data_IF_057662903735
#
_entry.id   IF_057662903735
#
_cell.length_a   1.000
_cell.length_b   1.000
_cell.length_c   1.000
_cell.angle_alpha   90.00
_cell.angle_beta   90.00
_cell.angle_gamma   90.00
#
_symmetry.space_group_name_H-M   'P 1'
#
loop_
_entity.id
_entity.type
_entity.pdbx_description
1 polymer ?
#
# COMPACT_ATOMS: atom_id res chain seq x y z
N UNK A 1 -5.65 -6.44 -3.72
CA UNK A 1 -6.53 -4.81 -3.94
C UNK A 1 -6.73 -4.53 -5.23
N UNK A 2 -5.76 -4.57 -5.85
CA UNK A 2 -5.27 -4.53 -8.06
C UNK A 2 -6.08 -5.64 -8.35
N UNK A 3 -5.63 -6.89 -7.92
CA UNK A 3 -6.93 -7.63 -8.81
C UNK A 3 -7.92 -8.16 -8.70
N UNK A 4 -8.69 -7.43 -7.59
CA UNK A 4 -9.81 -7.41 -7.11
C UNK A 4 -10.77 -6.69 -8.20
N UNK A 5 -10.20 -5.12 -7.93
CA UNK A 5 -10.60 -3.98 -8.60
C UNK A 5 -9.90 -4.11 -10.03
N UNK A 6 -9.42 -4.79 -10.56
CA UNK A 6 -9.40 -5.03 -11.94
C UNK A 6 -10.48 -6.34 -12.33
N UNK A 7 -10.56 -7.11 -11.78
CA UNK A 7 -12.05 -7.97 -11.79
C UNK A 7 -12.87 -7.23 -11.92
N UNK A 8 -13.18 -6.09 -11.16
CA UNK A 8 -14.27 -5.00 -10.89
C UNK A 8 -14.41 -4.81 -12.46
N UNK A 9 -13.61 -4.46 -12.82
CA UNK A 9 -13.84 -3.40 -14.27
C UNK A 9 -14.01 -4.12 -15.34
N UNK A 10 -13.36 -5.13 -15.27
CA UNK A 10 -13.10 -6.26 -16.50
C UNK A 10 -14.55 -6.49 -16.75
N UNK A 11 -15.00 -6.87 -15.38
CA UNK A 11 -16.60 -7.90 -15.35
C UNK A 11 -17.16 -7.00 -15.83
N UNK A 12 -17.26 -5.67 -15.92
CA UNK A 12 -18.20 -4.35 -16.16
C UNK A 12 -17.95 -4.28 -17.88
N UNK A 13 -16.60 -4.63 -18.05
CA UNK A 13 -16.38 -4.49 -19.90
C UNK A 13 -16.70 -5.43 -20.64
N UNK A 14 -17.27 -6.65 -19.95
CA UNK A 14 -17.53 -7.88 -20.93
C UNK A 14 -16.45 -9.33 -20.25
N UNK A 15 -15.70 -9.09 -19.72
CA UNK A 15 -14.43 -10.01 -19.93
C UNK A 15 -14.85 -10.44 -18.71
N UNK A 16 -14.40 -12.16 -18.72
CA UNK A 16 -14.52 -13.37 -17.93
C UNK A 16 -13.14 -13.32 -17.09
N UNK A 17 -13.40 -12.48 -15.86
CA UNK A 17 -11.92 -12.49 -15.08
C UNK A 17 -12.32 -13.77 -14.10
N UNK A 18 -11.27 -14.20 -13.83
CA UNK A 18 -10.92 -15.19 -13.11
C UNK A 18 -9.84 -14.75 -11.95
N UNK A 19 -10.31 -14.64 -10.14
CA UNK A 19 -9.20 -14.77 -9.11
C UNK A 19 -8.52 -15.89 -8.88
N UNK A 20 -7.23 -15.81 -8.57
CA UNK A 20 -6.34 -16.81 -7.81
C UNK A 20 -5.58 -16.39 -6.72
N UNK A 21 -5.83 -16.47 -5.35
CA UNK A 21 -5.81 -15.89 -4.54
C UNK A 21 -4.81 -17.23 -3.44
N UNK A 22 -3.95 -16.85 -3.09
CA UNK A 22 -2.90 -18.11 -2.49
C UNK A 22 -3.21 -17.96 -0.86
N UNK A 23 -3.74 -16.94 0.08
CA UNK A 23 -4.51 -17.64 1.26
C UNK A 23 -5.68 -18.19 1.03
N UNK A 24 -6.07 -18.67 1.91
CA UNK A 24 -6.75 -20.17 1.91
C UNK A 24 -8.58 -19.28 2.14
N UNK A 25 -8.46 -18.10 2.50
CA UNK A 25 -9.68 -17.30 2.86
C UNK A 25 -9.40 -15.61 2.49
N UNK A 26 -10.43 -14.88 2.53
CA UNK A 26 -9.82 -13.30 2.14
C UNK A 26 -9.79 -12.81 3.78
N UNK A 27 -8.46 -11.94 3.55
CA UNK A 27 -8.06 -11.64 5.13
C UNK A 27 -8.68 -10.18 5.19
N UNK A 28 -9.16 -10.25 6.38
CA UNK A 28 -9.60 -8.77 6.93
C UNK A 28 -8.80 -8.05 7.81
N UNK A 29 -7.28 -8.15 7.92
CA UNK A 29 -6.31 -7.81 8.89
C UNK A 29 -5.39 -6.69 7.50
N UNK A 30 -4.85 -5.93 8.59
CA UNK A 30 -4.16 -4.65 8.06
C UNK A 30 -3.89 -3.47 8.84
N UNK A 31 -2.97 -3.02 8.51
CA UNK A 31 -2.91 -1.65 9.05
C UNK A 31 -3.81 -0.37 8.34
N UNK A 32 -3.97 1.00 8.81
CA UNK A 32 -4.42 2.28 9.00
C UNK A 32 -3.65 2.36 7.52
N UNK A 33 -4.27 2.97 6.50
CA UNK A 33 -4.18 3.75 5.63
C UNK A 33 -4.77 5.20 5.18
N UNK A 34 -4.27 6.23 4.68
CA UNK A 34 -4.48 7.87 4.17
C UNK A 34 -5.71 7.25 2.82
N UNK A 35 -6.21 7.82 2.61
CA UNK A 35 -6.73 7.40 0.99
C UNK A 35 -7.76 8.53 0.65
N UNK A 36 -6.89 9.05 -0.35
CA UNK A 36 -7.08 10.46 -1.06
C UNK A 36 -6.99 10.08 -3.05
N UNK A 37 -6.95 11.00 -3.18
CA UNK A 37 -6.77 11.60 -4.76
C UNK A 37 -7.22 10.68 -5.70
N UNK A 38 -6.91 10.20 -6.91
CA UNK A 38 -7.32 9.71 -8.05
C UNK A 38 -7.80 8.25 -8.02
N UNK A 39 -7.22 7.35 -6.42
CA UNK A 39 -7.65 6.12 -6.17
C UNK A 39 -8.97 6.31 -5.29
N UNK A 40 -9.00 7.45 -5.14
CA UNK A 40 -10.11 7.90 -4.18
C UNK A 40 -11.62 7.81 -5.11
N UNK A 41 -11.01 8.89 -6.27
CA UNK A 41 -12.07 9.04 -7.35
C UNK A 41 -12.67 8.06 -7.86
N UNK A 42 -11.69 7.01 -8.10
CA UNK A 42 -11.68 5.77 -8.98
C UNK A 42 -12.97 4.98 -7.90
N UNK A 43 -12.39 4.85 -6.71
CA UNK A 43 -13.68 4.13 -6.06
C UNK A 43 -14.77 4.61 -5.70
N UNK A 44 -15.21 5.88 -5.87
CA UNK A 44 -16.62 6.67 -6.19
C UNK A 44 -16.87 5.85 -8.13
N UNK A 45 -16.22 5.83 -8.62
CA UNK A 45 -16.78 5.04 -10.20
C UNK A 45 -17.24 3.93 -9.56
N UNK A 46 -16.34 3.20 -9.06
CA UNK A 46 -16.74 1.65 -8.48
C UNK A 46 -18.15 1.43 -7.17
N UNK A 47 -18.90 3.00 -6.78
CA UNK A 47 -19.77 2.88 -6.24
C UNK A 47 -19.64 2.64 -4.72
N UNK A 48 -18.36 2.07 -4.14
CA UNK A 48 -17.71 1.90 -2.62
C UNK A 48 -17.61 2.93 -1.96
N UNK A 49 -17.62 4.00 -2.49
CA UNK A 49 -17.85 5.54 -1.55
C UNK A 49 -18.65 5.74 -0.07
N UNK A 50 -19.91 4.96 -0.11
CA UNK A 50 -20.39 4.93 1.25
C UNK A 50 -20.11 4.02 2.21
N UNK A 51 -19.27 2.96 1.80
CA UNK A 51 -18.94 1.58 2.71
C UNK A 51 -17.49 1.90 2.95
N UNK A 52 -16.81 3.26 2.13
CA UNK A 52 -15.30 3.41 2.37
C UNK A 52 -15.30 4.43 3.61
N UNK A 53 -16.50 5.78 3.23
CA UNK A 53 -16.15 6.12 4.69
C UNK A 53 -16.84 6.10 5.77
N UNK A 54 -17.89 5.12 5.53
CA UNK A 54 -18.56 4.48 6.84
C UNK A 54 -17.50 3.43 7.45
N UNK A 55 -16.39 2.87 6.92
CA UNK A 55 -15.25 2.45 7.56
C UNK A 55 -14.24 3.43 8.18
N UNK A 56 -14.34 4.69 7.69
CA UNK A 56 -13.36 5.47 7.73
C UNK A 56 -13.14 6.27 9.44
N UNK A 57 -12.03 6.85 9.70
CA UNK A 57 -11.85 7.41 11.05
C UNK A 57 -11.75 9.13 10.72
N UNK A 58 -12.31 9.54 11.81
CA UNK A 58 -12.23 11.30 11.86
C UNK A 58 -10.58 11.34 12.37
N UNK A 59 -9.45 11.30 11.62
CA UNK A 59 -7.91 12.18 12.42
C UNK A 59 -7.94 13.04 11.95
N UNK A 60 -7.76 13.81 13.59
CA UNK A 60 -7.59 15.49 13.33
C UNK A 60 -6.21 15.75 13.48
N UNK A 61 -5.05 14.80 14.25
CA UNK A 61 -3.89 15.53 14.38
C UNK A 61 -2.79 14.18 14.08
N UNK A 62 -2.37 14.33 13.89
CA UNK A 62 -0.29 13.38 14.00
C UNK A 62 0.70 14.62 14.98
N UNK A 63 0.40 13.43 16.32
CA UNK A 63 1.39 14.32 17.07
C UNK A 63 2.32 13.34 16.92
N UNK A 64 3.78 14.34 17.31
CA UNK A 64 4.92 13.80 17.95
C UNK A 64 5.48 13.72 19.41
N UNK A 65 5.59 12.55 20.21
CA UNK A 65 5.87 12.38 21.54
C UNK A 65 7.04 12.14 21.71
N UNK A 66 7.39 13.09 22.56
CA UNK A 66 8.68 12.81 23.89
C UNK A 66 9.17 11.68 24.15
N UNK A 67 10.11 11.39 24.81
CA UNK A 67 10.51 10.12 25.77
C UNK A 67 9.71 9.70 27.16
N UNK A 68 9.12 10.96 27.58
CA UNK A 68 8.23 11.27 28.84
C UNK A 68 6.42 11.29 28.37
N UNK A 69 5.93 10.79 26.73
CA UNK A 69 5.04 10.78 26.57
C UNK A 69 3.98 12.24 26.14
N UNK A 70 5.15 13.46 26.76
CA UNK A 70 4.73 15.02 26.04
C UNK A 70 4.43 15.12 24.44
N UNK A 71 3.76 15.91 24.23
CA UNK A 71 3.48 16.21 22.78
C UNK A 71 4.55 17.28 22.18
N UNK A 72 5.51 16.82 21.17
CA UNK A 72 6.59 17.56 20.78
C UNK A 72 6.33 18.44 20.09
N UNK A 73 5.72 17.69 19.18
CA UNK A 73 4.79 18.75 17.41
C UNK A 73 3.37 17.92 17.44
N UNK A 74 2.86 18.87 16.75
CA UNK A 74 1.49 18.54 16.21
C UNK A 74 1.31 18.74 15.13
N UNK A 75 0.53 18.43 14.11
CA UNK A 75 0.70 18.59 12.97
C UNK A 75 -1.65 18.38 12.33
N UNK A 76 -1.90 19.43 11.83
CA UNK A 76 -3.43 18.56 11.67
C UNK A 76 -3.90 18.50 10.46
N UNK A 77 -4.68 17.64 10.55
CA UNK A 77 -5.08 16.70 9.20
C UNK A 77 -6.18 17.79 8.28
N UNK A 78 -6.63 18.26 8.96
CA UNK A 78 -7.62 19.35 8.07
C UNK A 78 -6.61 20.47 7.59
N UNK A 79 -5.36 20.48 7.17
CA UNK A 79 -4.65 21.38 6.48
C UNK A 79 -4.18 20.47 5.24
N UNK A 80 -3.72 18.87 5.69
CA UNK A 80 -3.37 17.93 4.62
C UNK A 80 -4.76 17.59 3.80
N UNK A 81 -6.13 17.77 4.49
CA UNK A 81 -7.44 17.62 3.64
C UNK A 81 -7.89 18.92 2.72
N UNK A 82 -7.03 19.65 2.76
CA UNK A 82 -7.44 20.94 2.26
C UNK A 82 -6.16 21.09 1.31
N UNK A 83 -5.09 20.42 1.21
CA UNK A 83 -4.24 20.02 0.18
C UNK A 83 -4.74 19.19 -0.98
N UNK A 84 -5.46 18.09 -0.22
CA UNK A 84 -5.61 16.73 -1.56
C UNK A 84 -7.00 17.23 -2.06
N UNK A 85 -8.27 18.35 -1.56
CA UNK A 85 -9.03 18.23 -2.17
C UNK A 85 -10.37 17.10 -1.56
N UNK A 86 -11.31 17.04 -2.48
CA UNK A 86 -12.74 16.24 -1.96
C UNK A 86 -12.26 14.89 -1.81
N UNK A 87 -12.48 14.30 -0.95
CA UNK A 87 -11.96 12.77 -1.13
C UNK A 87 -11.15 12.51 -0.06
N UNK A 88 -10.79 12.22 1.34
CA UNK A 88 -9.94 11.93 1.78
C UNK A 88 -10.82 11.21 2.96
N UNK A 89 -10.34 9.89 3.22
CA UNK A 89 -9.96 9.37 4.30
C UNK A 89 -9.17 8.39 4.93
N UNK A 90 -8.95 8.41 6.29
CA UNK A 90 -8.21 7.09 7.00
C UNK A 90 -8.68 5.78 7.04
N UNK A 91 -8.58 5.02 6.70
CA UNK A 91 -9.19 3.50 7.27
C UNK A 91 -8.70 2.49 7.20
N UNK A 92 -9.00 1.24 8.02
CA UNK A 92 -7.99 -0.22 7.46
C UNK A 92 -7.77 -0.43 5.81
N UNK A 93 -6.83 -1.01 5.93
CA UNK A 93 -6.12 -1.12 4.79
C UNK A 93 -7.40 -2.57 4.30
N UNK A 94 -7.52 -3.44 5.09
CA UNK A 94 -8.45 -4.61 5.04
C UNK A 94 -10.00 -4.41 4.78
N UNK A 95 -10.57 -3.15 5.40
CA UNK A 95 -11.80 -2.94 5.58
C UNK A 95 -12.12 -1.90 3.23
N UNK A 96 -10.81 -1.30 2.99
CA UNK A 96 -11.45 -0.85 1.74
C UNK A 96 -10.89 -2.53 1.07
N UNK A 97 -10.03 -3.65 1.24
CA UNK A 97 -10.10 -4.58 0.52
C UNK A 97 -11.41 -5.22 0.02
N UNK A 98 -11.83 -5.57 1.15
CA UNK A 98 -13.49 -6.20 1.53
C UNK A 98 -14.34 -5.26 0.69
N UNK A 99 -14.63 -3.84 0.86
CA UNK A 99 -15.84 -3.24 -0.23
C UNK A 99 -15.36 -2.83 -1.48
N UNK A 100 -13.68 -3.08 -2.00
CA UNK A 100 -13.79 -4.05 -3.40
C UNK A 100 -14.05 -5.07 -3.20
N UNK A 101 -13.36 -6.19 -2.75
CA UNK A 101 -13.90 -7.67 -3.14
C UNK A 101 -15.55 -7.69 -2.76
N UNK A 102 -16.03 -7.15 -1.96
CA UNK A 102 -17.46 -7.34 -2.67
C UNK A 102 -18.18 -7.42 -4.13
N UNK A 103 -17.82 -6.06 -4.28
CA UNK A 103 -17.82 -6.03 -5.54
C UNK A 103 -18.00 -7.02 -6.78
N UNK A 104 -17.43 -8.07 -6.37
CA UNK A 104 -16.82 -9.45 -7.30
C UNK A 104 -17.51 -10.23 -6.70
N UNK A 105 -17.66 -10.46 -5.70
CA UNK A 105 -17.56 -12.08 -4.91
C UNK A 105 -18.26 -12.85 -5.97
N UNK A 106 -19.98 -12.31 -5.57
CA UNK A 106 -20.77 -12.76 -6.60
C UNK A 106 -21.01 -13.27 -8.17
N UNK A 107 -20.17 -12.64 -8.76
CA UNK A 107 -20.22 -12.43 -10.34
C UNK A 107 -18.64 -13.13 -10.72
N UNK A 108 -17.32 -12.88 -9.96
CA UNK A 108 -16.27 -13.25 -10.20
C UNK A 108 -15.98 -14.78 -9.90
N UNK A 109 -15.20 -15.59 -10.45
CA UNK A 109 -14.97 -16.76 -10.03
C UNK A 109 -13.54 -16.77 -9.21
N UNK A 110 -13.27 -17.01 -8.17
CA UNK A 110 -12.33 -16.65 -6.97
C UNK A 110 -12.08 -18.15 -6.27
N UNK A 111 -10.70 -18.30 -6.61
CA UNK A 111 -10.11 -19.46 -6.21
C UNK A 111 -8.92 -19.40 -5.11
N UNK A 112 -9.04 -19.50 -3.68
CA UNK A 112 -8.72 -19.32 -2.51
C UNK A 112 -7.34 -20.58 -2.37
N UNK A 113 -6.75 -20.05 -1.67
CA UNK A 113 -5.78 -21.20 -1.32
C UNK A 113 -4.58 -22.19 -2.32
N UNK A 114 -5.13 -21.33 -3.58
CA UNK A 114 -4.18 -21.75 -4.54
C UNK A 114 -3.15 -20.62 -5.19
N UNK A 115 -1.97 -21.22 -5.94
CA UNK A 115 -1.17 -20.12 -6.17
C UNK A 115 -0.84 -20.72 -7.75
N UNK A 116 -0.25 -20.19 -8.94
CA UNK A 116 0.27 -20.15 -9.80
C UNK A 116 1.69 -20.68 -9.76
N UNK A 117 2.19 -21.60 -10.45
CA UNK A 117 3.32 -22.46 -10.40
C UNK A 117 4.20 -22.86 -11.94
N UNK A 118 3.58 -22.44 -12.87
CA UNK A 118 4.21 -21.93 -14.33
C UNK A 118 2.96 -21.17 -15.48
N UNK A 119 3.61 -20.85 -15.82
CA UNK A 119 2.73 -19.92 -17.32
C UNK A 119 3.82 -20.18 -18.54
N UNK A 120 3.16 -20.63 -19.35
CA UNK A 120 3.70 -21.14 -20.89
C UNK A 120 2.70 -20.15 -22.08
N UNK A 121 3.38 -19.15 -22.69
CA UNK A 121 3.02 -18.46 -23.42
C UNK A 121 2.66 -18.64 -24.64
N UNK A 122 1.95 -18.75 -25.34
CA UNK A 122 1.45 -19.08 -26.79
C UNK A 122 0.91 -18.19 -27.78
N UNK A 123 0.54 -18.63 -29.29
CA UNK A 123 0.34 -17.37 -30.02
C UNK A 123 -1.19 -17.16 -29.92
N UNK A 124 -1.70 -18.44 -29.12
CA UNK A 124 -3.45 -18.19 -29.03
C UNK A 124 -3.90 -17.94 -27.43
N UNK A 125 -3.19 -18.34 -26.38
CA UNK A 125 -3.38 -18.02 -25.40
C UNK A 125 -1.98 -18.30 -24.51
N UNK A 126 -2.77 -18.65 -22.98
CA UNK A 126 -1.54 -18.95 -21.84
C UNK A 126 -1.83 -20.14 -21.26
N UNK A 127 -1.73 -21.31 -21.35
CA UNK A 127 -1.09 -21.82 -20.44
C UNK A 127 -0.57 -22.17 -18.90
N UNK A 128 -2.24 -22.08 -17.88
CA UNK A 128 -1.37 -21.79 -16.38
C UNK A 128 -1.70 -23.10 -16.34
N UNK A 129 -0.60 -23.31 -15.10
CA UNK A 129 -0.19 -24.55 -13.72
C UNK A 129 -0.44 -23.85 -12.61
N UNK A 130 -1.11 -24.79 -11.58
CA UNK A 130 -1.63 -24.29 -10.61
C UNK A 130 -0.99 -25.11 -9.51
N UNK A 131 -0.58 -24.47 -8.36
CA UNK A 131 -0.33 -25.70 -7.37
C UNK A 131 -1.55 -26.41 -6.38
N UNK A 132 -2.42 -26.54 -6.99
CA UNK A 132 -3.55 -27.83 -6.42
C UNK A 132 -4.20 -27.83 -7.66
N UNK A 133 -4.89 -27.04 -8.13
CA UNK A 133 -5.96 -26.95 -9.41
C UNK A 133 -5.44 -27.78 -10.64
N UNK A 134 -5.94 -28.68 -11.95
CA UNK A 134 -5.29 -28.58 -12.73
C UNK A 134 -5.26 -27.09 -14.01
N UNK A 135 -4.42 -27.43 -14.70
CA UNK A 135 -3.63 -26.35 -15.56
C UNK A 135 -5.21 -25.92 -16.24
N UNK A 136 -5.01 -24.70 -16.71
CA UNK A 136 -6.30 -24.32 -17.10
C UNK A 136 -5.79 -23.05 -18.80
N UNK A 137 -6.50 -22.88 -19.42
CA UNK A 137 -5.73 -21.67 -20.68
C UNK A 137 -6.24 -20.93 -20.41
N UNK A 138 -6.00 -19.07 -20.50
CA UNK A 138 -6.32 -18.02 -20.39
C UNK A 138 -6.06 -17.16 -21.42
N UNK A 139 -6.92 -16.13 -22.09
CA UNK A 139 -6.54 -15.18 -23.35
C UNK A 139 -4.96 -14.42 -22.41
N UNK A 140 -5.07 -14.22 -21.37
CA UNK A 140 -4.31 -13.01 -20.75
C UNK A 140 -4.30 -13.35 -19.46
N UNK A 141 -3.17 -12.91 -18.67
CA UNK A 141 -2.54 -13.18 -17.11
C UNK A 141 -2.05 -12.08 -16.00
N UNK A 142 -3.03 -11.55 -15.51
CA UNK A 142 -2.53 -10.40 -15.08
C UNK A 142 -1.76 -10.17 -13.79
N UNK A 143 -0.59 -10.46 -13.33
CA UNK A 143 -0.02 -10.66 -11.95
C UNK A 143 0.09 -8.90 -11.27
N UNK A 144 -0.99 -9.69 -10.29
CA UNK A 144 -1.46 -8.47 -9.25
C UNK A 144 -0.87 -8.62 -7.69
N UNK A 145 -0.30 -9.33 -7.84
CA UNK A 145 0.05 -10.39 -6.49
C UNK A 145 1.37 -9.65 -5.40
N UNK A 146 1.40 -8.61 -6.02
CA UNK A 146 1.99 -7.69 -4.67
C UNK A 146 3.47 -7.59 -4.95
N UNK A 147 4.41 -6.99 -3.71
CA UNK A 147 5.89 -6.49 -3.73
C UNK A 147 6.70 -8.06 -4.24
N UNK A 148 6.25 -8.86 -3.87
CA UNK A 148 7.09 -10.33 -3.55
C UNK A 148 5.75 -10.98 -4.71
N UNK A 149 6.01 -10.71 -5.92
CA UNK A 149 5.31 -11.05 -7.09
C UNK A 149 5.98 -12.54 -7.27
N UNK A 150 5.03 -13.70 -7.56
CA UNK A 150 5.45 -14.65 -7.94
C UNK A 150 5.52 -14.73 -9.59
N UNK A 151 4.13 -14.14 -10.08
CA UNK A 151 4.12 -13.85 -11.42
C UNK A 151 5.02 -13.40 -12.21
N UNK A 152 5.95 -12.31 -11.45
CA UNK A 152 7.14 -11.43 -12.14
C UNK A 152 8.36 -12.41 -12.20
N UNK A 153 8.02 -12.94 -10.95
CA UNK A 153 9.32 -14.05 -11.09
C UNK A 153 9.43 -15.26 -12.09
N UNK A 154 8.36 -15.93 -12.24
CA UNK A 154 7.75 -17.19 -13.60
C UNK A 154 8.15 -16.31 -14.70
N UNK A 155 7.84 -15.14 -15.14
CA UNK A 155 8.16 -14.22 -16.33
C UNK A 155 9.28 -13.31 -16.69
N UNK A 156 9.59 -13.08 -15.51
CA UNK A 156 9.97 -11.47 -15.97
C UNK A 156 11.97 -12.00 -14.85
N UNK A 157 11.78 -12.78 -14.08
CA UNK A 157 12.78 -13.37 -13.97
C UNK A 157 12.65 -12.75 -11.76
N UNK A 158 14.32 -13.64 -11.30
CA UNK A 158 13.93 -12.87 -9.82
C UNK A 158 13.70 -12.02 -9.34
N UNK A 159 13.40 -11.70 -8.06
CA UNK A 159 13.06 -10.45 -7.25
C UNK A 159 14.16 -9.44 -7.08
N UNK A 160 15.38 -10.04 -6.88
CA UNK A 160 16.35 -9.29 -6.95
C UNK A 160 16.64 -8.19 -8.14
N UNK A 161 16.82 -9.02 -8.90
CA UNK A 161 16.58 -7.91 -10.29
C UNK A 161 15.50 -6.57 -10.15
N UNK A 162 15.03 -6.58 -9.69
CA UNK A 162 13.85 -5.22 -9.61
C UNK A 162 13.66 -4.60 -8.24
N UNK A 163 14.38 -5.33 -7.36
CA UNK A 163 13.98 -4.59 -6.14
C UNK A 163 14.86 -3.50 -5.50
N UNK A 164 14.80 -2.64 -5.02
CA UNK A 164 15.22 -1.19 -4.56
C UNK A 164 15.25 -1.41 -3.40
N UNK A 165 15.56 -2.27 -2.61
CA UNK A 165 15.46 -1.88 -0.53
C UNK A 165 16.15 -0.22 -0.66
N UNK A 166 15.35 -0.03 -0.01
CA UNK A 166 15.29 1.54 1.04
C UNK A 166 16.06 1.61 2.02
N UNK A 167 16.42 0.68 2.57
CA UNK A 167 17.37 0.29 3.82
C UNK A 167 16.48 0.77 5.18
N UNK A 168 15.25 0.15 4.78
CA UNK A 168 13.93 0.58 6.50
C UNK A 168 13.70 -1.35 6.08
N UNK A 169 13.07 -1.41 7.28
CA UNK A 169 12.09 -2.14 7.67
C UNK A 169 10.81 -2.27 8.56
N UNK A 170 9.58 -2.22 8.33
CA UNK A 170 8.16 -2.25 8.63
C UNK A 170 7.80 -3.33 9.08
N UNK A 171 6.80 -3.14 10.62
CA UNK A 171 6.44 -3.54 11.18
C UNK A 171 4.66 -2.99 11.27
N UNK A 172 3.82 -4.24 11.64
CA UNK A 172 2.35 -3.37 11.74
C UNK A 172 1.36 -4.71 12.31
N UNK A 173 0.68 -4.42 13.60
CA UNK A 173 -0.13 -5.34 14.20
C UNK A 173 -1.19 -4.68 15.03
N UNK A 174 -2.44 -4.96 14.93
CA UNK A 174 -3.58 -4.74 16.01
C UNK A 174 -3.38 -5.52 17.61
N UNK A 175 -3.46 -4.47 17.96
CA UNK A 175 -3.41 -5.09 19.91
C UNK A 175 -4.79 -4.76 20.20
N UNK A 176 -5.66 -6.24 21.14
CA UNK A 176 -6.99 -6.13 21.60
C UNK A 176 -6.33 -5.65 22.54
N UNK A 177 -7.39 -4.53 23.52
CA UNK A 177 -7.72 -4.37 24.83
C UNK A 177 -5.66 -2.89 24.89
N UNK A 178 -5.48 -2.85 24.69
CA UNK A 178 -4.39 -1.87 24.64
C UNK A 178 -5.04 -0.43 24.50
N UNK A 179 -4.86 0.03 26.14
CA UNK A 179 -5.75 1.21 26.66
C UNK A 179 -4.78 2.62 26.72
N UNK A 180 -4.29 3.08 26.03
CA UNK A 180 -3.88 4.31 25.83
C UNK A 180 -3.25 5.07 24.43
N UNK A 181 -4.46 6.24 24.92
CA UNK A 181 -4.52 7.08 22.88
C UNK A 181 -5.47 7.57 22.89
N UNK A 182 -5.90 9.07 22.47
CA UNK A 182 -7.23 9.28 21.65
C UNK A 182 -7.35 8.64 19.94
N UNK A 183 -8.75 8.45 19.80
CA UNK A 183 -9.30 8.10 18.48
C UNK A 183 -9.09 9.03 17.83
N UNK A 184 -8.63 10.34 17.67
CA UNK A 184 -8.63 10.99 17.24
C UNK A 184 -7.53 11.55 16.60
N UNK A 185 -5.98 11.00 16.99
CA UNK A 185 -5.02 11.42 16.34
C UNK A 185 -3.82 9.53 16.48
N UNK A 186 -3.02 10.38 15.19
CA UNK A 186 -2.27 9.21 15.53
C UNK A 186 -0.87 9.47 16.28
N UNK A 187 -0.30 8.77 17.12
CA UNK A 187 0.56 9.23 18.32
C UNK A 187 1.89 8.70 17.32
N UNK A 188 3.13 9.24 17.28
CA UNK A 188 4.57 9.00 16.48
C UNK A 188 5.52 9.25 17.74
N UNK A 189 5.64 8.19 18.10
CA UNK A 189 7.32 8.36 18.81
C UNK A 189 8.58 7.88 17.98
N UNK A 190 9.67 8.94 18.23
CA UNK A 190 10.39 8.37 17.06
C UNK A 190 12.15 9.09 18.21
N UNK A 191 12.78 7.79 17.69
CA UNK A 191 14.35 8.25 17.76
C UNK A 191 15.26 7.79 16.61
N UNK A 192 16.38 8.31 16.59
CA UNK A 192 16.98 8.63 15.47
C UNK A 192 17.30 6.68 14.88
N UNK A 193 16.57 7.04 13.77
CA UNK A 193 16.34 5.71 12.54
C UNK A 193 15.37 4.89 12.79
N UNK A 194 14.59 5.33 13.64
CA UNK A 194 13.38 4.70 14.40
C UNK A 194 12.00 5.18 14.90
N UNK A 195 11.01 4.60 14.48
CA UNK A 195 9.48 5.24 14.52
C UNK A 195 8.64 4.31 14.86
N UNK A 196 7.62 4.25 16.38
CA UNK A 196 6.84 3.75 16.22
C UNK A 196 5.31 4.75 16.10
N UNK A 197 4.43 4.19 15.55
CA UNK A 197 3.24 4.92 15.28
C UNK A 197 2.11 4.28 16.02
N UNK A 198 1.25 5.34 16.72
CA UNK A 198 0.19 4.28 17.09
C UNK A 198 -1.41 5.13 16.78
N UNK A 199 -2.34 4.35 16.44
CA UNK A 199 -3.37 4.73 16.26
C UNK A 199 -4.46 3.41 17.16
N UNK A 200 -5.66 4.01 17.97
CA UNK A 200 -6.91 3.89 18.18
C UNK A 200 -8.00 3.80 17.59
N UNK A 201 -8.38 2.13 17.41
CA UNK A 201 -9.42 1.70 16.64
C UNK A 201 -10.38 1.04 17.26
N UNK A 202 -11.50 1.20 16.16
CA UNK A 202 -12.95 1.15 17.06
C UNK A 202 -13.10 -0.37 17.82
N UNK A 203 -13.62 -0.79 18.70
CA UNK A 203 -13.75 -1.93 19.44
C UNK A 203 -12.75 -2.29 20.22
N UNK A 204 -11.95 -1.02 20.95
CA UNK A 204 -10.70 -1.05 22.30
C UNK A 204 -9.81 -1.91 21.73
N UNK A 205 -9.27 -1.50 20.50
CA UNK A 205 -8.21 -2.04 19.74
C UNK A 205 -7.59 -1.18 19.46
N UNK A 206 -6.05 -1.28 19.16
CA UNK A 206 -4.94 -0.15 19.05
C UNK A 206 -3.83 -0.92 18.22
N UNK A 207 -3.82 -0.71 16.89
CA UNK A 207 -2.05 -0.61 16.05
C UNK A 207 -1.70 0.31 16.28
N UNK A 208 -0.65 -0.55 16.27
CA UNK A 208 1.07 -0.09 16.12
C UNK A 208 1.88 -0.04 14.88
N UNK A 209 2.37 0.74 14.24
CA UNK A 209 3.04 0.40 13.05
C UNK A 209 5.10 0.81 13.97
N UNK A 210 5.61 0.50 13.51
CA UNK A 210 6.63 0.14 13.51
C UNK A 210 7.43 0.54 11.94
N UNK A 211 8.36 1.30 12.27
CA UNK A 211 9.46 1.69 10.99
C UNK A 211 10.91 1.96 11.97
N UNK A 212 11.48 0.90 11.20
CA UNK A 212 13.53 1.18 11.74
C UNK A 212 14.32 1.00 10.63
N UNK A 213 15.13 1.43 10.29
CA UNK A 213 16.28 1.77 9.52
C UNK A 213 17.28 0.05 9.83
N UNK A 214 17.24 -0.53 9.01
CA UNK A 214 18.06 -1.71 8.77
C UNK A 214 18.90 -2.08 7.80
N UNK A 215 20.40 -1.53 7.72
CA UNK A 215 21.41 -2.06 7.09
C UNK A 215 22.26 -2.98 6.92
N UNK A 216 21.78 -3.86 7.88
CA UNK A 216 22.61 -4.98 8.13
C UNK A 216 22.06 -6.47 8.20
N UNK A 217 22.78 -7.38 8.08
CA UNK A 217 21.81 -9.01 8.44
C UNK A 217 21.41 -9.05 9.39
N UNK A 218 20.42 -9.27 9.63
CA UNK A 218 19.51 -9.64 10.69
C UNK A 218 19.73 -10.57 11.67
N UNK A 219 20.96 -11.48 10.99
CA UNK A 219 21.10 -12.86 11.32
C UNK A 219 20.16 -13.70 12.06
N UNK A 220 19.49 -13.90 11.64
CA UNK A 220 18.55 -14.91 11.48
C UNK A 220 17.10 -14.59 12.60
N UNK A 221 17.39 -13.20 12.97
CA UNK A 221 15.81 -13.26 14.47
C UNK A 221 14.63 -13.07 13.42
N UNK A 222 14.10 -13.39 14.37
CA UNK A 222 12.48 -13.87 13.92
C UNK A 222 11.95 -12.04 13.73
N UNK A 223 10.93 -11.77 13.41
CA UNK A 223 10.46 -10.26 13.33
C UNK A 223 10.01 -9.75 14.42
N UNK A 224 9.69 -10.75 16.00
CA UNK A 224 9.57 -10.18 16.94
C UNK A 224 10.88 -9.50 17.98
N UNK A 225 12.15 -10.68 17.50
CA UNK A 225 13.61 -10.24 18.05
C UNK A 225 13.97 -9.27 17.65
N UNK A 226 13.85 -9.14 16.44
CA UNK A 226 14.26 -7.42 15.43
C UNK A 226 13.60 -6.33 16.07
N UNK A 227 12.28 -6.43 16.68
CA UNK A 227 11.43 -5.18 17.39
C UNK A 227 12.40 -5.23 18.18
N UNK A 228 12.32 -5.79 19.25
CA UNK A 228 12.83 -6.02 20.60
C UNK A 228 14.44 -5.30 20.28
N UNK A 229 15.24 -5.85 19.75
CA UNK A 229 16.66 -5.36 19.22
C UNK A 229 16.77 -3.78 18.78
N UNK A 230 15.35 -3.22 18.41
CA UNK A 230 15.51 -2.04 17.51
C UNK A 230 15.11 -0.83 18.91
N UNK A 231 13.26 -1.42 19.76
CA UNK A 231 12.62 -0.40 20.63
C UNK A 231 12.95 -0.95 21.98
N UNK A 232 13.92 -1.59 22.08
CA UNK A 232 14.25 -2.04 23.87
C UNK A 232 14.74 -0.77 24.16
N UNK A 233 14.59 -0.41 25.28
CA UNK A 233 15.19 1.07 26.38
C UNK A 233 14.77 1.96 25.75
N UNK A 234 13.94 1.99 24.58
CA UNK A 234 13.88 3.54 23.57
C UNK A 234 13.31 4.78 24.24
N UNK A 235 12.58 4.27 25.39
CA UNK A 235 11.66 5.20 26.19
C UNK A 235 10.38 5.49 25.86
N UNK A 236 9.62 6.38 26.40
CA UNK A 236 7.83 6.24 25.93
C UNK A 236 7.47 5.33 26.61
N UNK A 237 6.44 4.58 25.96
CA UNK A 237 5.71 3.32 26.33
C UNK A 237 6.70 1.88 25.73
N UNK A 238 7.44 1.77 25.19
CA UNK A 238 7.84 1.06 24.43
C UNK A 238 8.24 -0.29 25.03
N UNK A 239 8.54 -0.49 26.11
CA UNK A 239 8.14 -1.85 26.97
C UNK A 239 7.02 -2.60 26.60
N UNK A 240 5.55 -1.69 27.04
CA UNK A 240 4.50 -1.72 27.02
C UNK A 240 4.00 -2.44 25.94
N UNK A 241 4.36 -1.70 24.51
CA UNK A 241 3.90 -1.99 23.17
C UNK A 241 4.61 -3.14 22.83
N UNK A 242 6.09 -3.17 23.24
CA UNK A 242 6.03 -4.76 23.08
C UNK A 242 5.77 -5.81 23.70
N UNK A 243 5.78 -5.79 24.62
CA UNK A 243 4.80 -7.10 25.46
C UNK A 243 3.82 -7.14 24.91
N UNK A 244 2.89 -6.14 24.03
CA UNK A 244 1.42 -6.19 23.61
C UNK A 244 1.85 -6.99 22.66
N UNK A 245 3.03 -6.46 21.82
CA UNK A 245 3.12 -7.47 20.66
C UNK A 245 3.73 -8.85 20.73
N UNK A 246 4.60 -8.89 21.59
CA UNK A 246 4.91 -10.67 22.15
C UNK A 246 3.63 -11.31 21.87
N UNK A 247 2.03 -11.03 22.22
CA UNK A 247 0.83 -11.66 22.19
C UNK A 247 0.55 -11.84 21.17
N UNK A 248 1.00 -11.04 20.05
CA UNK A 248 0.12 -10.91 18.31
C UNK A 248 0.54 -12.24 17.96
N UNK A 249 -0.51 -12.89 17.41
CA UNK A 249 -0.19 -13.68 16.27
C UNK A 249 0.18 -13.64 14.81
N UNK A 250 -1.28 -12.21 14.80
CA UNK A 250 -0.62 -11.80 13.05
C UNK A 250 0.28 -10.50 12.66
N UNK A 251 1.30 -10.38 12.88
CA UNK A 251 2.74 -9.70 12.68
C UNK A 251 2.60 -8.96 11.33
N UNK A 252 2.32 -8.21 11.02
CA UNK A 252 2.82 -7.76 9.67
C UNK A 252 4.37 -7.68 9.59
N UNK A 253 5.43 -7.78 8.80
CA UNK A 253 6.44 -7.98 9.02
C UNK A 253 7.40 -7.66 7.39
N UNK A 254 7.67 -7.00 7.11
CA UNK A 254 8.49 -6.82 5.32
C UNK A 254 9.83 -5.83 5.39
N UNK A 255 10.27 -5.71 4.35
CA UNK A 255 11.18 -4.62 3.47
C UNK A 255 10.56 -3.16 3.21
N UNK A 256 10.90 -2.41 3.25
CA UNK A 256 10.69 -1.13 2.75
C UNK A 256 11.52 -0.90 1.16
N UNK A 257 10.92 -1.63 0.26
CA UNK A 257 11.35 -1.61 -1.05
C UNK A 257 10.61 -1.04 -1.87
N UNK A 258 10.71 -0.64 -3.24
CA UNK A 258 10.50 -0.59 -4.65
C UNK A 258 10.50 -1.61 -5.44
N UNK A 259 9.86 -1.55 -6.26
CA UNK A 259 9.75 -2.45 -6.92
C UNK A 259 10.24 -1.57 -9.00
N UNK A 260 11.27 -1.80 -9.29
CA UNK A 260 11.61 -1.08 -10.30
C UNK A 260 11.75 -1.89 -12.09
N UNK A 261 11.29 -2.00 -12.80
CA UNK A 261 11.31 -2.75 -14.04
C UNK A 261 10.86 -1.59 -15.47
N UNK A 262 11.96 -1.98 -16.76
CA UNK A 262 11.90 -1.57 -17.51
C UNK A 262 10.35 -1.87 -18.50
N UNK A 263 10.19 -2.96 -18.40
CA UNK A 263 8.94 -3.18 -18.89
C UNK A 263 7.98 -3.94 -17.98
N UNK A 264 6.43 -3.70 -17.86
CA UNK A 264 5.53 -4.62 -16.65
C UNK A 264 5.04 -5.43 -17.55
N UNK A 265 5.11 -5.48 -18.78
CA UNK A 265 4.62 -6.31 -20.35
C UNK A 265 5.31 -7.48 -20.50
N UNK A 266 4.92 -9.17 -20.83
CA UNK A 266 5.73 -9.38 -21.41
C UNK A 266 4.76 -10.50 -22.50
N UNK A 267 4.30 -10.26 -23.98
CA UNK A 267 3.47 -11.14 -24.38
C UNK A 267 2.32 -10.71 -23.41
N UNK A 268 1.79 -11.92 -23.72
CA UNK A 268 0.07 -12.13 -22.62
C UNK A 268 0.68 -11.71 -21.28
N UNK A 269 1.05 -11.66 -20.88
CA UNK A 269 1.64 -11.58 -19.30
C UNK A 269 1.92 -10.13 -18.81
N UNK A 270 0.90 -9.59 -18.17
CA UNK A 270 1.39 -8.07 -17.61
C UNK A 270 1.13 -7.62 -16.04
N UNK A 271 2.21 -7.20 -15.45
CA UNK A 271 1.87 -6.78 -13.89
C UNK A 271 1.23 -5.41 -13.75
N UNK A 272 0.43 -5.54 -13.00
CA UNK A 272 -0.25 -4.20 -12.24
C UNK A 272 0.50 -4.12 -10.43
N UNK A 273 0.18 -2.78 -10.02
CA UNK A 273 0.50 -2.86 -8.65
C UNK A 273 2.09 -2.48 -7.88
N UNK A 274 1.59 -3.17 -6.93
CA UNK A 274 2.98 -3.48 -6.58
C UNK A 274 3.70 -4.61 -6.75
N UNK A 275 3.20 -5.37 -8.11
CA UNK A 275 3.53 -6.12 -8.62
C UNK A 275 4.44 -6.00 -9.62
N UNK A 276 4.22 -4.27 -10.20
CA UNK A 276 4.99 -3.91 -11.40
C UNK A 276 5.59 -3.00 -10.87
N UNK A 277 5.21 -1.87 -10.03
CA UNK A 277 5.90 -0.34 -9.55
C UNK A 277 5.61 0.35 -8.08
N UNK A 278 5.71 -1.16 -7.67
CA UNK A 278 5.56 -0.86 -5.94
C UNK A 278 6.80 0.80 -6.08
N UNK A 279 6.21 1.58 -5.03
CA UNK A 279 6.63 2.67 -4.54
C UNK A 279 7.30 2.77 -3.08
N UNK A 280 6.94 1.67 -2.38
CA UNK A 280 6.94 1.71 -1.08
C UNK A 280 6.28 1.81 0.08
N UNK A 281 5.85 1.09 0.66
CA UNK A 281 4.48 1.40 2.00
C UNK A 281 4.95 2.86 2.48
N UNK A 282 5.99 3.62 2.72
CA UNK A 282 6.21 4.69 3.42
C UNK A 282 6.04 6.08 2.07
N UNK A 283 5.14 5.53 0.86
CA UNK A 283 4.57 6.62 -0.05
C UNK A 283 3.15 6.86 0.41
N UNK A 284 2.93 6.17 1.30
CA UNK A 284 1.35 5.80 1.88
C UNK A 284 0.19 5.73 0.63
N UNK A 285 0.62 5.50 -0.80
CA UNK A 285 -0.38 6.07 -2.13
C UNK A 285 -0.51 4.45 -2.94
N UNK A 286 0.39 3.67 -2.42
CA UNK A 286 0.16 2.04 -3.12
C UNK A 286 -1.03 1.61 -3.28
N UNK A 287 -2.16 1.64 -2.41
CA UNK A 287 -3.66 1.21 -2.57
C UNK A 287 -4.01 2.12 -3.55
N UNK A 288 -4.10 3.55 -3.62
CA UNK A 288 -4.55 4.45 -4.21
C UNK A 288 -4.22 4.24 -5.72
N UNK A 289 -2.92 3.65 -5.91
CA UNK A 289 -2.35 3.75 -7.06
C UNK A 289 -2.64 1.98 -7.83
N UNK A 290 -3.29 1.29 -6.87
CA UNK A 290 -3.34 -0.34 -7.38
C UNK A 290 -5.02 -0.14 -7.83
N UNK A 291 -5.92 0.71 -7.42
CA UNK A 291 -7.26 0.82 -8.08
C UNK A 291 -7.13 1.91 -8.85
N UNK A 292 -6.33 2.62 -9.21
CA UNK A 292 -6.71 3.62 -10.43
C UNK A 292 -5.54 2.97 -11.23
N UNK A 293 -4.43 1.76 -11.25
CA UNK A 293 -4.29 0.87 -12.34
C UNK A 293 -5.55 -0.10 -13.12
N UNK A 294 -5.53 -0.65 -12.24
CA UNK A 294 -7.07 -1.76 -12.72
C UNK A 294 -7.74 -0.89 -13.33
N UNK A 295 -8.37 0.75 -13.00
CA UNK A 295 -9.58 0.91 -13.87
C UNK A 295 -8.67 1.38 -15.38
N UNK A 296 -6.82 2.06 -15.54
CA UNK A 296 -6.84 2.05 -16.23
C UNK A 296 -6.41 0.95 -17.20
N UNK A 297 -6.12 -0.10 -17.07
CA UNK A 297 -5.71 -1.19 -17.33
C UNK A 297 -7.15 -1.72 -18.15
N UNK A 298 -8.42 -2.07 -17.51
CA UNK A 298 -9.65 -2.21 -18.16
C UNK A 298 -10.13 -1.46 -19.25
N UNK A 299 -9.62 -0.29 -18.72
CA UNK A 299 -10.09 0.83 -20.45
C UNK A 299 -9.37 1.21 -21.13
N UNK A 300 -8.06 0.52 -21.07
CA UNK A 300 -7.20 0.36 -22.09
C UNK A 300 -7.32 -0.91 -23.06
N UNK A 301 -8.00 -1.79 -22.22
CA UNK A 301 -8.43 -3.33 -22.58
C UNK A 301 -9.69 -3.23 -23.17
N UNK A 302 -10.48 -2.66 -23.18
CA UNK A 302 -11.86 -1.81 -23.64
C UNK A 302 -11.59 -1.34 -24.96
N UNK A 303 -10.95 -0.17 -24.88
CA UNK A 303 -10.61 1.06 -26.19
C UNK A 303 -10.02 0.29 -27.15
N UNK A 304 -9.16 -0.75 -27.05
CA UNK A 304 -8.10 -1.67 -27.80
C UNK A 304 -8.40 -2.66 -28.46
N UNK A 305 -10.17 -3.72 -27.86
CA UNK A 305 -10.82 -4.49 -28.09
C UNK A 305 -9.30 -5.78 -28.35
N UNK A 306 -9.70 -6.63 -29.04
CA UNK A 306 -8.78 -7.66 -29.53
C UNK A 306 -7.30 -7.41 -29.12
N UNK A 307 -6.86 -5.93 -29.38
CA UNK A 307 -5.38 -5.63 -29.71
C UNK A 307 -4.90 -5.32 -28.52
N UNK A 308 -4.45 -6.21 -27.38
CA UNK A 308 -4.03 -6.45 -26.10
C UNK A 308 -2.45 -5.89 -26.20
N UNK A 309 -1.61 -5.85 -26.84
CA UNK A 309 -0.31 -5.12 -27.35
C UNK A 309 -0.72 -3.50 -26.90
N UNK A 310 -1.33 -3.06 -28.09
CA UNK A 310 -1.71 -1.83 -27.78
C UNK A 310 -2.41 -1.50 -26.69
N UNK A 311 -2.86 -2.21 -25.80
CA UNK A 311 -4.00 -1.73 -24.30
C UNK A 311 -2.38 -1.56 -23.18
N UNK A 312 -2.11 -2.68 -23.65
CA UNK A 312 -0.99 -2.76 -22.53
C UNK A 312 0.30 -1.69 -22.90
N UNK A 313 1.05 -1.20 -24.33
CA UNK A 313 1.49 -0.62 -24.36
C UNK A 313 1.19 1.26 -24.03
N UNK A 314 -0.21 1.10 -24.24
CA UNK A 314 -1.27 2.46 -23.66
C UNK A 314 -1.32 2.78 -21.98
N UNK A 315 -1.45 1.54 -21.62
CA UNK A 315 -1.59 1.61 -20.61
C UNK A 315 -0.33 2.12 -19.34
N UNK A 316 0.91 0.94 -19.59
CA UNK A 316 2.46 1.36 -19.57
C UNK A 316 2.83 2.86 -19.60
N UNK A 317 2.69 3.47 -20.77
CA UNK A 317 3.04 4.86 -20.83
C UNK A 317 2.42 5.83 -20.57
N UNK A 318 1.01 5.72 -19.92
CA UNK A 318 0.36 6.33 -19.37
C UNK A 318 0.76 6.33 -17.84
N UNK A 319 0.54 4.98 -17.51
CA UNK A 319 1.28 5.23 -15.66
C UNK A 319 2.70 5.36 -15.79
N UNK A 320 3.37 5.08 -16.52
CA UNK A 320 4.78 4.82 -15.50
C UNK A 320 5.66 5.86 -15.36
N UNK A 321 5.60 7.24 -16.01
CA UNK A 321 5.78 8.61 -15.30
C UNK A 321 5.35 8.68 -14.54
N UNK A 322 4.05 8.44 -14.28
CA UNK A 322 2.85 9.05 -12.73
C UNK A 322 4.02 7.94 -11.63
N UNK A 323 3.96 6.71 -12.00
CA UNK A 323 4.39 5.60 -10.81
C UNK A 323 5.70 6.00 -10.47
N UNK A 324 6.89 6.44 -11.65
CA UNK A 324 8.06 6.88 -11.21
C UNK A 324 8.45 7.86 -10.66
N UNK A 325 7.41 8.77 -10.38
CA UNK A 325 7.48 9.99 -10.02
C UNK A 325 7.16 9.89 -8.75
N UNK A 326 6.20 8.98 -8.12
CA UNK A 326 6.08 8.15 -6.85
C UNK A 326 6.69 7.70 -6.32
N UNK A 327 7.40 6.94 -7.27
CA UNK A 327 8.77 6.53 -6.12
C UNK A 327 9.46 7.35 -5.74
N UNK A 328 10.51 8.22 -6.87
CA UNK A 328 10.97 8.83 -6.43
C UNK A 328 10.17 10.27 -5.28
N UNK A 329 9.19 10.40 -4.94
CA UNK A 329 8.98 11.06 -3.46
C UNK A 329 9.05 10.45 -2.69
N UNK A 330 8.76 8.89 -2.59
CA UNK A 330 8.37 8.24 -1.80
C UNK A 330 10.37 8.25 -0.94
N UNK A 331 11.37 8.13 -1.87
CA UNK A 331 12.19 8.16 -1.52
C UNK A 331 12.93 9.10 -0.28
N UNK A 332 11.85 10.70 -0.78
CA UNK A 332 12.29 11.93 -0.26
C UNK A 332 11.39 11.82 1.09
N UNK A 333 10.40 11.01 1.59
CA UNK A 333 9.43 10.94 2.44
C UNK A 333 10.36 10.16 3.45
N UNK A 334 10.98 8.91 2.84
CA UNK A 334 11.90 7.72 3.56
C UNK A 334 12.72 8.24 5.03
N UNK A 335 12.93 9.97 4.28
CA UNK A 335 14.18 10.78 5.80
C UNK A 335 12.81 11.53 6.44
N UNK A 336 11.85 11.58 6.70
CA UNK A 336 10.60 11.84 7.79
C UNK A 336 10.49 10.66 8.41
N UNK A 337 10.41 9.53 7.89
CA UNK A 337 9.66 8.77 8.72
C UNK A 337 10.42 8.01 9.37
N UNK A 338 12.17 7.71 8.84
CA UNK A 338 13.42 7.31 9.53
C UNK A 338 14.76 7.89 9.53
N UNK A 339 14.14 9.35 10.60
CA UNK A 339 15.46 10.16 10.51
C UNK A 339 16.58 9.90 11.35
N UNK A 340 18.11 10.08 10.50
CA UNK A 340 18.78 9.31 10.58
C UNK A 340 19.37 10.06 12.32
N UNK A 341 18.97 11.29 12.76
CA UNK A 341 19.79 11.97 13.59
C UNK A 341 18.67 12.70 14.73
N UNK A 342 19.44 13.64 15.95
CA UNK A 342 18.68 13.87 16.60
C UNK A 342 18.46 15.46 16.36
N UNK A 343 18.97 16.58 15.41
CA UNK A 343 18.72 17.55 14.57
C UNK A 343 17.53 17.15 13.77
N UNK A 344 17.85 16.10 12.79
CA UNK A 344 16.86 15.97 11.66
C UNK A 344 15.31 16.05 12.53
N UNK A 345 15.04 15.37 13.65
CA UNK A 345 14.33 14.79 14.66
C UNK A 345 13.59 16.17 14.89
N UNK A 346 14.38 17.08 15.51
CA UNK A 346 13.72 18.79 15.68
C UNK A 346 13.98 19.25 14.63
N UNK A 347 14.03 19.42 13.39
CA UNK A 347 13.91 19.66 12.15
C UNK A 347 12.77 19.29 11.38
N UNK A 348 11.96 17.90 11.78
CA UNK A 348 10.89 17.30 11.53
C UNK A 348 10.09 18.28 12.42
N UNK A 349 10.23 18.16 13.62
CA UNK A 349 8.66 19.02 14.76
C UNK A 349 8.67 19.98 14.20
N UNK A 350 9.50 20.86 14.03
CA UNK A 350 9.17 22.06 13.94
C UNK A 350 8.65 22.27 12.45
N UNK A 351 9.22 22.09 11.02
CA UNK A 351 8.30 21.80 10.52
C UNK A 351 6.80 20.81 10.50
N UNK A 352 6.76 20.49 10.79
CA UNK A 352 5.08 19.82 11.42
C UNK A 352 4.42 20.99 12.22
N UNK A 353 5.31 21.84 13.05
CA UNK A 353 4.23 23.00 13.95
C UNK A 353 4.08 23.87 12.57
N UNK A 354 5.47 24.62 12.06
CA UNK A 354 5.37 25.32 10.77
C UNK A 354 3.65 25.01 9.72
N UNK A 355 3.89 23.90 9.02
CA UNK A 355 3.07 23.54 8.10
C UNK A 355 1.30 24.01 8.76
N UNK A 356 1.02 24.11 9.98
CA UNK A 356 -0.01 24.24 10.69
C UNK A 356 -0.27 26.04 10.67
N UNK A 357 0.44 26.63 10.44
CA UNK A 357 0.64 28.36 10.03
C UNK A 357 0.18 28.52 8.86
N UNK A 358 0.17 27.56 7.82
CA UNK A 358 -0.23 27.88 5.93
C UNK A 358 0.21 28.59 5.31
N UNK A 359 1.43 28.26 4.59
CA UNK A 359 1.56 28.68 3.32
C UNK A 359 2.77 28.62 2.25
N UNK A 360 4.35 28.56 2.85
CA UNK A 360 5.30 27.97 2.50
C UNK A 360 5.34 26.96 2.63
N UNK A 361 4.99 26.17 3.12
CA UNK A 361 6.13 24.89 3.82
C UNK A 361 5.27 23.67 3.34
N UNK A 362 3.70 24.17 3.34
CA UNK A 362 3.16 23.10 2.26
C UNK A 362 3.39 22.98 0.98
N UNK A 363 3.76 24.30 0.01
CA UNK A 363 4.05 23.68 -1.28
C UNK A 363 5.30 22.93 -1.65
N UNK A 364 6.19 22.44 -0.69
CA UNK A 364 7.25 22.06 -1.20
C UNK A 364 6.68 20.66 -1.07
N UNK A 365 5.56 19.86 0.46
CA UNK A 365 5.27 18.92 -0.22
C UNK A 365 3.91 18.52 -1.34
N UNK A 366 3.15 19.56 -1.32
CA UNK A 366 2.23 19.35 -2.30
C UNK A 366 2.76 19.21 -3.51
N UNK A 367 4.59 18.84 -4.05
CA UNK A 367 4.19 17.95 -5.61
C UNK A 367 4.37 16.66 -5.31
N UNK A 368 4.61 16.38 -4.17
CA UNK A 368 4.42 14.53 -3.73
C UNK A 368 3.21 14.26 -3.68
N UNK A 369 2.00 15.09 -3.13
CA UNK A 369 0.90 14.76 -2.55
C UNK A 369 -0.32 14.86 -4.05
N UNK A 370 0.08 15.55 -4.27
CA UNK A 370 -0.77 16.23 -5.74
C UNK A 370 -0.33 14.88 -6.64
N UNK A 371 -1.95 14.46 -7.76
CA UNK A 371 -1.73 13.61 -8.27
C UNK A 371 -1.64 14.34 -9.85
N UNK A 372 -0.93 14.19 -10.30
CA UNK A 372 -0.51 14.86 -11.68
C UNK A 372 -0.88 13.77 -12.98
N UNK A 373 -1.54 12.93 -12.98
CA UNK A 373 -2.04 12.30 -13.70
C UNK A 373 -3.53 12.41 -13.99
N UNK A 374 -3.38 12.79 -15.45
CA UNK A 374 -4.42 12.84 -16.48
C UNK A 374 -5.25 11.13 -17.23
N UNK A 375 -5.86 10.92 -16.05
CA UNK A 375 -6.24 10.19 -16.01
C UNK A 375 -7.90 9.73 -16.68
N UNK A 376 -8.04 9.41 -18.10
CA UNK A 376 -8.91 9.30 -19.09
C UNK A 376 -10.24 8.70 -18.48
N UNK A 377 -11.24 9.35 -18.63
CA UNK A 377 -12.44 8.75 -18.64
C UNK A 377 -12.96 7.67 -19.73
N UNK A 378 -12.59 6.89 -19.13
CA UNK A 378 -13.29 5.39 -19.98
C UNK A 378 -14.82 4.88 -20.01
N UNK A 379 -15.74 5.58 -18.92
CA UNK A 379 -17.10 5.47 -19.46
C UNK A 379 -17.31 3.81 -19.22
N UNK A 380 -16.19 2.80 -18.14
CA UNK A 380 -16.92 1.45 -17.89
C UNK A 380 -17.82 1.43 -16.46
#
# INVERSE_FOLDING_TARGET
MAGAALAHWLHRTGHSPMLIERAPAFRTGGYMIDFWGIGYQVSRKMGIESVIRGAGYDVESVRSLGSDGTTRAEFRVDVFRRMVGDGFTSLPRGDLAAAIYRTVEDCVPTVFGDSITGIDQGPDGVRVTFEKRPADDFDLVIGADGLHSNVRALVFGPEERFEHYLGCKVAACVVDGYRDGTSDAYLTYSVPGRQIGQFTLRGNRTMFLFVFRDEHDDGGRTPKEQLHNQFDGAGWQCRQILAAVDGVDDLFFDVVSQIRMNRWSGDRVLLIGDAAGCISLLGGEGTGLAITEAYALAGELARAGDDYHRAFDSYESLLRPFIEGKQAGAERMLGFFATRTRFGLWFRDVAMRAMNLGRPIAGLFAGSVRDNLDLPDYRI
#
